data_IF_183526640775
#
_entry.id   IF_183526640775
#
_cell.length_a   1.000
_cell.length_b   1.000
_cell.length_c   1.000
_cell.angle_alpha   90.00
_cell.angle_beta   90.00
_cell.angle_gamma   90.00
#
_symmetry.space_group_name_H-M   'P 1'
#
loop_
_entity.id
_entity.type
_entity.pdbx_description
1 polymer ?
#
# COMPACT_ATOMS: atom_id res chain seq x y z
N UNK A 1 -17.48 -8.21 7.40
CA UNK A 1 -16.28 -7.74 7.56
C UNK A 1 -16.67 -6.03 6.79
N UNK A 2 -16.67 -4.92 7.07
CA UNK A 2 -17.43 -3.84 5.91
C UNK A 2 -16.49 -3.49 5.07
N UNK A 3 -17.33 -2.91 4.45
CA UNK A 3 -16.70 -2.82 2.86
C UNK A 3 -15.73 -2.61 2.65
N UNK A 4 -15.20 -1.78 3.59
CA UNK A 4 -13.44 -0.43 2.92
C UNK A 4 -12.48 -1.19 4.15
N UNK A 5 -12.12 -2.42 4.62
CA UNK A 5 -11.60 -2.65 5.29
C UNK A 5 -10.03 -3.18 4.32
N UNK A 6 -10.03 -3.31 3.10
CA UNK A 6 -9.13 -3.72 2.31
C UNK A 6 -8.30 -2.31 2.39
N UNK A 7 -9.14 -1.23 1.00
CA UNK A 7 -8.80 0.12 0.85
C UNK A 7 -7.67 0.61 1.91
N UNK A 8 -8.79 0.91 3.21
CA UNK A 8 -8.10 1.19 4.24
C UNK A 8 -6.67 0.75 4.44
N UNK A 9 -6.89 -0.81 4.67
CA UNK A 9 -5.07 -1.26 5.00
C UNK A 9 -4.75 -0.81 3.88
N UNK A 10 -4.83 -1.30 2.40
CA UNK A 10 -3.97 -0.49 1.09
C UNK A 10 -3.05 1.21 1.86
N UNK A 11 -3.75 1.82 1.70
CA UNK A 11 -3.28 2.98 3.01
C UNK A 11 -2.68 3.29 3.72
N UNK A 12 -2.79 2.72 4.76
CA UNK A 12 -1.74 1.93 5.46
C UNK A 12 -0.51 1.76 5.40
N UNK A 13 -0.37 0.79 4.48
CA UNK A 13 0.59 0.20 3.73
C UNK A 13 1.17 0.98 3.55
N UNK A 14 0.90 1.82 2.30
CA UNK A 14 1.40 2.83 2.20
C UNK A 14 2.38 3.89 2.66
N UNK A 15 1.42 4.23 4.02
CA UNK A 15 2.12 5.35 4.86
C UNK A 15 3.31 4.74 5.95
N UNK A 16 3.14 3.24 5.57
CA UNK A 16 4.17 2.62 6.53
C UNK A 16 5.73 2.16 5.41
N UNK A 17 5.05 2.15 4.18
CA UNK A 17 6.02 2.24 3.04
C UNK A 17 7.10 3.56 2.99
N UNK A 18 5.90 5.09 2.86
CA UNK A 18 6.55 6.28 3.22
C UNK A 18 7.57 6.55 4.19
N UNK A 19 7.70 5.75 5.00
CA UNK A 19 8.05 6.18 6.80
C UNK A 19 9.11 4.98 6.69
N UNK A 20 9.32 3.77 6.05
CA UNK A 20 10.56 3.18 5.78
C UNK A 20 11.22 3.95 4.36
N UNK A 21 10.93 4.13 4.08
CA UNK A 21 11.74 4.61 2.82
C UNK A 21 12.35 6.08 3.14
N UNK A 22 12.27 6.51 4.54
CA UNK A 22 13.25 7.65 5.27
C UNK A 22 13.97 7.06 6.23
N UNK A 23 14.04 5.65 6.68
CA UNK A 23 14.90 4.94 7.41
C UNK A 23 16.22 4.57 6.98
N UNK A 24 17.78 4.81 7.27
CA UNK A 24 18.91 4.82 6.93
C UNK A 24 18.98 3.39 6.38
N UNK A 25 18.23 2.16 7.36
CA UNK A 25 18.55 0.84 7.03
C UNK A 25 17.17 0.11 6.93
N UNK A 26 15.54 1.36 6.36
CA UNK A 26 14.67 0.77 5.50
C UNK A 26 14.33 -0.57 4.51
N UNK A 27 15.49 -0.56 4.11
CA UNK A 27 15.12 -1.61 2.67
C UNK A 27 14.27 -2.55 2.60
N UNK A 28 14.78 -3.33 3.66
CA UNK A 28 14.02 -4.48 3.55
C UNK A 28 12.81 -4.45 3.81
N UNK A 29 12.67 -3.34 5.42
CA UNK A 29 11.21 -3.31 5.27
C UNK A 29 9.88 -2.45 3.99
N UNK A 30 10.51 -1.80 3.37
CA UNK A 30 10.55 -1.66 2.39
C UNK A 30 9.53 -2.56 1.39
N UNK A 31 11.01 -3.30 1.00
CA UNK A 31 10.09 -4.32 -0.14
C UNK A 31 8.83 -5.23 0.75
N UNK A 32 9.33 -5.55 2.29
CA UNK A 32 8.00 -6.60 2.70
C UNK A 32 6.63 -5.29 2.89
N UNK A 33 7.13 -4.40 2.88
CA UNK A 33 5.59 -3.36 2.69
C UNK A 33 5.19 -3.41 1.09
N UNK A 34 5.88 -3.36 0.11
CA UNK A 34 5.70 -3.33 -0.99
C UNK A 34 4.82 -4.50 -1.26
N UNK A 35 5.28 -5.64 -1.41
CA UNK A 35 4.76 -7.43 -1.48
C UNK A 35 3.23 -7.31 -0.89
N UNK A 36 3.46 -6.92 0.65
CA UNK A 36 2.48 -6.66 1.52
C UNK A 36 0.70 -5.74 0.67
N UNK A 37 1.53 -4.77 0.02
CA UNK A 37 0.57 -3.71 -0.79
C UNK A 37 0.37 -4.21 -1.68
N UNK A 38 0.49 -5.18 -2.57
CA UNK A 38 0.68 -5.82 -4.07
C UNK A 38 -0.50 -7.13 -3.49
N UNK A 39 -0.28 -7.71 -2.46
CA UNK A 39 -1.44 -8.95 -1.77
C UNK A 39 -2.61 -8.22 -1.82
N UNK A 40 -2.83 -7.29 -1.09
CA UNK A 40 -3.84 -6.38 -0.56
C UNK A 40 -4.64 -6.04 -1.94
N UNK A 41 -4.08 -5.11 -2.96
CA UNK A 41 -4.36 -5.03 -3.98
C UNK A 41 -5.22 -5.92 -4.56
N UNK A 42 -4.67 -7.21 -4.88
CA UNK A 42 -4.72 -8.33 -5.29
C UNK A 42 -6.52 -8.75 -4.87
N UNK A 43 -6.23 -8.81 -3.56
CA UNK A 43 -7.77 -9.53 -2.96
C UNK A 43 -8.65 -8.41 -2.87
N UNK A 44 -8.27 -7.03 -2.71
CA UNK A 44 -9.52 -5.97 -3.24
C UNK A 44 -9.68 -6.14 -4.33
N UNK A 45 -9.73 -6.30 -5.57
CA UNK A 45 -9.62 -6.81 -6.84
C UNK A 45 -10.28 -7.84 -7.04
N UNK A 46 -10.27 -8.83 -6.36
CA UNK A 46 -10.64 -10.26 -6.24
C UNK A 46 -11.94 -10.35 -5.27
N UNK A 47 -12.10 -8.84 -4.54
CA UNK A 47 -13.44 -8.60 -3.92
C UNK A 47 -14.35 -7.77 -5.04
N UNK A 48 -13.50 -7.01 -5.81
CA UNK A 48 -14.62 -5.97 -6.69
C UNK A 48 -14.35 -4.75 -5.77
N UNK A 49 -13.77 -4.91 -4.93
CA UNK A 49 -13.13 -3.46 -4.28
C UNK A 49 -12.40 -2.56 -4.72
N UNK A 50 -12.79 -1.29 -4.77
CA UNK A 50 -12.22 -0.09 -5.78
C UNK A 50 -10.40 0.11 -5.34
N UNK A 51 -9.54 0.12 -6.16
CA UNK A 51 -7.96 0.57 -5.63
C UNK A 51 -7.99 1.88 -6.25
N UNK A 52 -8.05 2.59 -4.67
CA UNK A 52 -7.02 4.14 -5.69
C UNK A 52 -5.97 4.05 -6.30
N UNK A 53 -5.50 4.29 -7.17
CA UNK A 53 -4.00 4.70 -7.70
C UNK A 53 -2.86 5.02 -6.93
N UNK A 54 -1.71 4.27 -6.50
CA UNK A 54 -0.57 5.08 -6.00
C UNK A 54 -0.44 6.85 -6.20
N UNK A 55 -0.69 7.82 -5.86
CA UNK A 55 -0.76 8.94 -6.21
C UNK A 55 0.64 9.03 -6.80
N UNK A 56 0.69 9.39 -8.37
CA UNK A 56 2.31 9.83 -8.99
C UNK A 56 2.41 11.10 -8.15
N UNK A 57 3.81 10.55 -7.24
CA UNK A 57 4.64 11.54 -6.99
C UNK A 57 4.61 12.92 -8.28
N UNK A 58 4.12 14.21 -8.45
CA UNK A 58 4.12 15.06 -9.59
C UNK A 58 4.81 14.54 -10.84
N UNK A 59 4.54 14.82 -11.32
CA UNK A 59 5.18 15.58 -12.93
C UNK A 59 4.90 16.69 -12.43
N UNK A 60 5.61 17.75 -11.53
CA UNK A 60 5.94 19.24 -11.73
C UNK A 60 6.97 19.24 -11.95
#
# INVERSE_FOLDING_TARGET
MSENEIPKLIETLRLALQMAEKEEDGEVLSFLIQQAIGEAISEARRRGQAVTPKPTAGMQ
#
